data_IF_566393455707
#
_entry.id   IF_566393455707
#
_cell.length_a   1.000
_cell.length_b   1.000
_cell.length_c   1.000
_cell.angle_alpha   90.00
_cell.angle_beta   90.00
_cell.angle_gamma   90.00
#
_symmetry.space_group_name_H-M   'P 1'
#
loop_
_entity.id
_entity.type
_entity.pdbx_description
1 polymer ?
#
# COMPACT_ATOMS: atom_id res chain seq x y z
N UNK A 1 1.29 0.18 -13.31
CA UNK A 1 0.81 0.24 -14.76
C UNK A 1 0.72 2.28 -15.02
N UNK A 2 1.35 2.02 -16.51
CA UNK A 2 1.34 3.20 -17.33
C UNK A 2 2.22 3.26 -18.19
N UNK A 3 1.81 4.45 -19.08
CA UNK A 3 2.48 4.98 -20.29
C UNK A 3 4.01 4.99 -20.13
N UNK A 4 4.90 4.51 -20.85
CA UNK A 4 6.17 4.93 -20.56
C UNK A 4 7.29 5.03 -21.93
N UNK A 5 8.29 5.85 -22.44
CA UNK A 5 9.33 5.49 -23.25
C UNK A 5 10.26 4.90 -23.50
N UNK A 6 10.17 3.92 -24.10
CA UNK A 6 11.41 2.70 -23.44
C UNK A 6 12.48 2.81 -25.15
N UNK A 7 13.66 2.93 -24.89
CA UNK A 7 14.39 3.22 -26.02
C UNK A 7 16.01 3.14 -25.45
N UNK A 8 16.75 3.31 -26.82
CA UNK A 8 18.18 4.00 -25.86
C UNK A 8 18.13 5.60 -25.93
N UNK A 9 18.43 5.67 -24.79
CA UNK A 9 18.65 6.71 -23.90
C UNK A 9 20.18 7.35 -23.83
N UNK A 10 20.55 8.32 -24.44
CA UNK A 10 22.01 8.59 -23.95
C UNK A 10 22.68 9.43 -25.26
N UNK A 11 24.19 10.03 -25.47
CA UNK A 11 24.23 10.35 -26.89
C UNK A 11 25.09 8.95 -27.50
N UNK A 12 25.80 9.82 -28.74
CA UNK A 12 26.86 8.62 -29.41
C UNK A 12 27.89 7.92 -29.13
N UNK A 13 28.40 8.56 -28.01
CA UNK A 13 29.06 8.27 -27.59
C UNK A 13 29.04 7.22 -26.07
N UNK A 14 28.09 7.31 -25.61
CA UNK A 14 27.17 6.46 -23.96
C UNK A 14 25.78 6.39 -24.70
N UNK A 15 25.29 5.08 -24.93
CA UNK A 15 23.89 5.27 -24.65
C UNK A 15 23.39 3.83 -23.51
N UNK A 16 22.40 3.94 -23.01
CA UNK A 16 21.76 2.90 -22.22
C UNK A 16 20.15 2.55 -22.91
N UNK A 17 19.89 1.37 -22.95
CA UNK A 17 18.69 0.89 -23.05
C UNK A 17 17.93 0.92 -22.07
N UNK A 18 17.03 2.20 -22.01
CA UNK A 18 16.50 2.43 -20.52
C UNK A 18 15.00 2.68 -20.81
N UNK A 19 14.32 2.80 -19.62
CA UNK A 19 12.59 3.11 -19.69
C UNK A 19 12.47 4.60 -19.02
N UNK A 20 11.29 5.53 -19.65
CA UNK A 20 11.00 6.85 -19.10
C UNK A 20 9.44 7.13 -19.12
N UNK A 21 9.34 7.44 -17.72
CA UNK A 21 7.14 7.77 -17.60
C UNK A 21 7.50 7.79 -16.13
N UNK A 22 6.16 8.15 -15.79
CA UNK A 22 5.98 8.44 -14.53
C UNK A 22 5.85 7.57 -13.72
N UNK A 23 4.92 6.00 -14.63
CA UNK A 23 4.86 5.27 -13.84
C UNK A 23 5.79 3.70 -13.51
N UNK A 24 7.33 4.55 -14.40
CA UNK A 24 8.34 4.18 -13.95
C UNK A 24 8.71 4.10 -12.48
N UNK A 25 9.08 6.06 -12.34
CA UNK A 25 9.13 6.63 -11.17
C UNK A 25 7.92 6.08 -9.97
N UNK A 26 6.88 5.98 -10.15
CA UNK A 26 5.98 5.81 -9.26
C UNK A 26 6.66 4.08 -8.76
N UNK A 27 6.68 3.21 -9.75
CA UNK A 27 7.05 1.58 -9.27
C UNK A 27 8.12 1.72 -8.48
N UNK A 28 8.81 2.64 -9.02
CA UNK A 28 10.38 2.49 -7.89
C UNK A 28 9.97 3.19 -6.80
N UNK A 29 9.33 4.19 -6.52
CA UNK A 29 9.12 4.70 -5.01
C UNK A 29 7.87 4.02 -4.61
N UNK A 30 7.18 3.21 -5.07
CA UNK A 30 6.51 1.74 -4.32
C UNK A 30 7.72 1.02 -3.63
N UNK A 31 8.48 0.20 -4.85
CA UNK A 31 9.55 -0.83 -4.63
C UNK A 31 10.56 0.07 -3.01
N UNK A 32 10.15 1.13 -3.05
CA UNK A 32 11.02 1.50 -1.58
C UNK A 32 10.02 1.47 -0.40
N UNK A 33 9.21 1.57 -1.12
CA UNK A 33 8.05 1.63 0.66
C UNK A 33 7.38 0.70 0.98
N UNK A 34 7.79 -0.85 -0.07
CA UNK A 34 7.33 -2.20 0.71
C UNK A 34 8.05 -2.79 1.86
N UNK A 35 9.39 -1.84 1.86
CA UNK A 35 10.16 -2.06 3.39
C UNK A 35 9.42 -1.39 4.53
N UNK A 36 8.96 -0.31 4.60
CA UNK A 36 8.44 0.45 5.61
C UNK A 36 6.66 0.09 6.08
N UNK A 37 6.17 -1.22 4.65
CA UNK A 37 5.00 -1.72 5.35
C UNK A 37 5.10 -2.96 5.66
N UNK A 38 6.60 -3.82 5.66
CA UNK A 38 7.02 -4.81 6.02
C UNK A 38 6.46 -6.05 5.06
N UNK A 39 6.03 -5.90 4.06
CA UNK A 39 4.95 -6.06 2.56
C UNK A 39 6.23 -6.56 1.68
N UNK A 40 6.23 -7.92 1.37
CA UNK A 40 6.76 -8.19 0.47
C UNK A 40 7.19 -8.07 -1.45
N UNK A 41 5.81 -7.71 -1.20
CA UNK A 41 5.45 -7.29 -3.02
C UNK A 41 4.02 -6.19 -2.74
N UNK A 42 4.74 -4.69 -3.17
CA UNK A 42 3.07 -3.71 -2.93
C UNK A 42 3.28 -3.17 -4.66
N UNK A 43 1.79 -2.96 -4.79
CA UNK A 43 1.35 -2.65 -5.92
C UNK A 43 1.17 -1.33 -6.29
N UNK A 44 0.86 -0.55 -7.43
CA UNK A 44 -0.15 0.45 -7.28
C UNK A 44 -1.58 0.18 -8.04
N UNK A 45 -2.39 1.10 -7.93
CA UNK A 45 -4.39 0.69 -7.88
C UNK A 45 -4.22 0.08 -9.56
N UNK A 46 -3.70 0.41 -10.28
CA UNK A 46 -3.42 0.55 -12.10
C UNK A 46 -2.91 -1.34 -12.51
N UNK A 47 -1.76 -1.44 -11.48
CA UNK A 47 -1.60 -2.80 -11.20
C UNK A 47 -2.50 -3.69 -10.42
N UNK A 48 -2.45 -3.45 -9.47
CA UNK A 48 -3.79 -4.08 -9.01
C UNK A 48 -5.22 -4.56 -9.57
N UNK A 49 -5.88 -3.55 -10.01
CA UNK A 49 -6.38 -3.92 -11.17
C UNK A 49 -6.49 -4.58 -12.35
N UNK A 50 -5.43 -4.71 -12.84
CA UNK A 50 -4.97 -5.41 -13.57
C UNK A 50 -4.96 -6.93 -13.68
N UNK A 51 -4.54 -7.75 -12.16
CA UNK A 51 -4.63 -8.83 -11.90
C UNK A 51 -5.57 -9.08 -10.35
N UNK A 52 -6.43 -8.52 -10.56
CA UNK A 52 -7.01 -8.50 -8.98
C UNK A 52 -8.02 -9.96 -9.56
N UNK A 53 -8.17 -10.73 -10.76
CA UNK A 53 -8.69 -12.11 -11.32
C UNK A 53 -7.92 -12.95 -10.73
N UNK A 54 -6.55 -12.84 -9.97
CA UNK A 54 -5.75 -13.63 -10.82
C UNK A 54 -4.98 -14.01 -9.16
N UNK A 55 -5.14 -12.98 -8.73
CA UNK A 55 -4.49 -12.86 -6.96
C UNK A 55 -5.03 -11.87 -5.91
N UNK A 56 -4.79 -13.05 -4.38
CA UNK A 56 -5.35 -12.30 -3.32
C UNK A 56 -4.61 -10.52 -3.31
N UNK A 57 -4.87 -9.92 -3.13
CA UNK A 57 -4.67 -8.25 -2.79
C UNK A 57 -5.58 -7.88 -2.29
N UNK A 58 -5.17 -6.73 -1.36
CA UNK A 58 -5.30 -6.12 -0.09
C UNK A 58 -5.19 -4.69 -0.44
N UNK A 59 -5.81 -3.33 -0.59
CA UNK A 59 -5.74 -2.42 0.14
C UNK A 59 -4.94 -2.41 1.35
N UNK A 60 -3.75 -1.36 1.15
CA UNK A 60 -2.66 -1.47 2.43
C UNK A 60 -2.31 0.19 2.90
N UNK A 61 -2.53 0.75 1.82
CA UNK A 61 -2.84 2.68 2.41
C UNK A 61 -2.75 3.57 0.98
N UNK A 62 -3.05 5.32 1.35
CA UNK A 62 -3.21 5.94 0.32
C UNK A 62 -2.39 7.03 0.49
N UNK A 63 -1.92 6.57 -0.73
CA UNK A 63 -0.46 7.61 -0.21
C UNK A 63 -0.29 9.23 -1.46
N UNK A 64 0.67 10.55 -1.13
CA UNK A 64 0.81 11.17 -1.83
C UNK A 64 2.21 10.97 -2.13
N UNK A 65 2.28 10.69 -3.59
CA UNK A 65 3.83 10.48 -3.76
C UNK A 65 4.51 11.92 -4.43
N UNK A 66 5.48 12.47 -3.81
CA UNK A 66 6.12 13.39 -3.85
C UNK A 66 6.08 14.13 -6.13
N UNK A 67 5.16 15.04 -6.12
CA UNK A 67 5.48 15.25 -7.73
C UNK A 67 3.85 14.78 -8.12
N UNK A 68 2.82 14.23 -8.02
CA UNK A 68 1.50 13.94 -8.28
C UNK A 68 0.75 14.49 -7.18
N UNK A 69 -0.24 15.36 -7.84
CA UNK A 69 -1.40 15.79 -7.02
C UNK A 69 -2.27 14.98 -6.96
N UNK A 70 -2.54 13.74 -7.32
CA UNK A 70 -3.19 12.76 -6.75
C UNK A 70 -3.39 11.55 -6.11
N UNK A 71 -4.02 11.29 -5.02
CA UNK A 71 -2.91 10.29 -4.01
C UNK A 71 -3.27 8.61 -4.83
N UNK A 72 -2.33 8.11 -4.27
CA UNK A 72 -2.25 6.74 -5.30
C UNK A 72 -2.51 5.53 -3.72
N UNK A 73 -3.35 4.96 -4.16
CA UNK A 73 -3.80 3.44 -3.76
C UNK A 73 -2.73 2.31 -3.27
N UNK A 74 -2.22 1.90 -2.72
CA UNK A 74 -1.18 0.92 -2.20
C UNK A 74 -1.45 -0.23 -2.17
N UNK A 75 -1.67 -1.17 -2.73
CA UNK A 75 -2.02 -2.81 -2.59
C UNK A 75 -0.86 -3.53 -2.26
N UNK A 76 -1.20 -4.92 -1.42
CA UNK A 76 0.37 -6.05 -0.89
C UNK A 76 -0.62 -7.38 -1.73
N UNK A 77 0.14 -7.96 -2.70
CA UNK A 77 -0.30 -9.21 -2.72
C UNK A 77 -0.01 -10.10 -1.49
N UNK A 78 -0.95 -11.14 -1.40
CA UNK A 78 -0.73 -12.39 -0.55
C UNK A 78 -1.05 -13.83 -1.03
N UNK A 79 -0.94 -13.94 -2.01
CA UNK A 79 -0.59 -14.96 -3.27
C UNK A 79 -1.88 -14.91 -4.02
N UNK A 80 -1.52 -16.25 -4.90
CA UNK A 80 -2.86 -16.40 -6.14
C UNK A 80 -4.45 -16.47 -5.81
N UNK A 81 -5.01 -16.55 -6.58
CA UNK A 81 -6.44 -16.30 -6.45
C UNK A 81 -7.68 -17.95 -5.61
N UNK A 82 -6.54 -18.82 -5.24
CA UNK A 82 -6.86 -19.77 -4.37
C UNK A 82 -6.59 -19.02 -3.11
N UNK A 83 -5.61 -18.50 -2.97
CA UNK A 83 -5.58 -17.60 -1.49
C UNK A 83 -7.19 -16.53 -1.44
N UNK A 84 -7.36 -15.80 -2.21
CA UNK A 84 -7.89 -15.16 -1.67
C UNK A 84 -9.52 -16.16 -1.74
N UNK A 85 -10.00 -17.17 -2.31
CA UNK A 85 -10.51 -17.81 -1.88
C UNK A 85 -10.97 -18.46 -0.43
N UNK A 86 -9.80 -18.27 0.52
CA UNK A 86 -9.56 -19.16 2.17
C UNK A 86 -10.18 -18.20 2.62
N UNK A 87 -10.93 -19.15 3.36
CA UNK A 87 -11.39 -17.99 4.87
C UNK A 87 -10.98 -17.68 5.65
N UNK A 88 -9.50 -17.67 5.90
CA UNK A 88 -8.42 -17.03 6.87
C UNK A 88 -8.17 -15.38 5.98
N UNK A 89 -7.84 -15.57 4.57
CA UNK A 89 -7.77 -14.25 3.91
C UNK A 89 -8.90 -13.59 3.65
N UNK A 90 -10.46 -13.97 3.41
CA UNK A 90 -11.78 -13.19 3.68
C UNK A 90 -11.75 -12.88 4.74
N UNK A 91 -11.63 -13.42 5.94
CA UNK A 91 -11.93 -12.89 7.33
C UNK A 91 -10.69 -11.38 7.42
N UNK A 92 -8.93 -11.69 7.22
CA UNK A 92 -8.23 -10.62 7.13
C UNK A 92 -8.59 -9.38 5.92
N UNK A 93 -8.79 -9.82 5.18
CA UNK A 93 -9.65 -8.42 4.17
C UNK A 93 -10.68 -7.76 5.07
N UNK A 94 -11.92 -8.49 4.98
CA UNK A 94 -13.18 -7.80 5.75
C UNK A 94 -12.44 -7.26 7.11
N UNK A 95 -11.69 -7.30 7.91
CA UNK A 95 -10.83 -6.87 9.38
C UNK A 95 -10.12 -5.40 8.62
N UNK A 96 -9.16 -5.92 7.80
CA UNK A 96 -8.17 -4.28 6.90
C UNK A 96 -9.14 -3.57 6.10
N UNK A 97 -9.79 -4.06 5.09
CA UNK A 97 -11.06 -2.89 5.18
C UNK A 97 -11.80 -2.05 6.43
N UNK A 98 -11.81 -2.66 7.56
CA UNK A 98 -11.93 -2.10 8.33
C UNK A 98 -11.40 -1.01 9.50
N UNK A 99 -10.09 -1.86 9.26
CA UNK A 99 -8.96 -0.79 9.53
C UNK A 99 -9.07 0.20 8.51
N UNK A 100 -8.66 0.31 7.78
CA UNK A 100 -8.55 1.49 6.36
C UNK A 100 -9.66 2.32 6.75
N UNK A 101 -10.80 1.67 6.99
CA UNK A 101 -11.69 2.81 7.07
C UNK A 101 -11.98 3.91 8.11
N UNK A 102 -11.84 3.15 9.08
CA UNK A 102 -11.79 3.22 10.88
C UNK A 102 -10.90 4.47 10.92
N UNK A 103 -9.33 4.11 10.26
CA UNK A 103 -8.26 5.11 10.65
C UNK A 103 -8.45 6.22 9.45
N UNK A 104 -9.25 6.47 8.31
CA UNK A 104 -9.86 7.49 7.73
C UNK A 104 -10.84 8.42 8.19
N UNK A 105 -11.63 7.70 9.21
CA UNK A 105 -12.33 8.26 9.80
C UNK A 105 -12.09 8.83 11.09
N UNK A 106 -11.01 8.88 11.46
CA UNK A 106 -10.04 9.07 12.70
C UNK A 106 -10.87 8.40 14.12
N UNK A 107 -11.53 7.15 13.74
CA UNK A 107 -11.83 6.11 14.38
C UNK A 107 -10.94 5.46 15.21
N UNK A 108 -9.94 5.63 16.08
CA UNK A 108 -8.92 4.81 16.64
C UNK A 108 -9.40 3.85 17.74
N UNK A 109 -10.40 4.23 18.18
CA UNK A 109 -10.26 2.74 19.04
C UNK A 109 -11.33 1.50 17.58
N UNK A 110 -11.94 1.82 16.91
CA UNK A 110 -12.63 1.09 16.19
C UNK A 110 -11.53 0.33 14.90
N UNK A 111 -10.22 1.27 15.13
CA UNK A 111 -8.83 0.94 13.78
C UNK A 111 -8.46 -0.01 14.63
N UNK A 112 -8.08 0.17 16.34
CA UNK A 112 -7.18 -1.16 17.25
C UNK A 112 -8.01 -1.95 17.11
N UNK A 113 -9.52 -2.40 17.32
CA UNK A 113 -10.57 -3.33 17.28
C UNK A 113 -10.35 -4.08 16.36
N UNK A 114 -10.23 -3.80 14.98
CA UNK A 114 -9.80 -3.84 13.30
C UNK A 114 -8.56 -4.75 13.30
N UNK A 115 -7.64 -3.74 13.87
CA UNK A 115 -5.89 -4.55 13.99
C UNK A 115 -5.92 -5.97 14.41
N UNK A 116 -6.37 -5.75 15.86
CA UNK A 116 -6.89 -7.18 16.29
C UNK A 116 -7.39 -8.52 15.91
N UNK A 117 -8.58 -7.87 14.92
CA UNK A 117 -9.05 -8.94 14.27
C UNK A 117 -8.80 -9.39 12.77
N UNK A 118 -7.61 -8.57 12.19
CA UNK A 118 -6.90 -8.47 11.26
C UNK A 118 -5.69 -9.88 11.65
N UNK A 119 -5.18 -9.57 12.86
CA UNK A 119 -3.81 -10.59 13.75
C UNK A 119 -4.64 -11.82 13.92
N UNK A 120 -5.38 -12.42 13.98
CA UNK A 120 -6.35 -13.53 14.40
C UNK A 120 -5.99 -14.75 13.18
N UNK A 121 -6.27 -14.02 11.71
CA UNK A 121 -6.10 -15.41 10.56
C UNK A 121 -4.71 -15.75 10.33
N UNK A 122 -4.62 -16.80 9.93
CA UNK A 122 -3.45 -17.47 9.32
C UNK A 122 -3.10 -16.86 7.97
N UNK A 123 -2.09 -16.06 7.83
CA UNK A 123 -2.24 -15.62 6.08
C UNK A 123 -0.69 -17.01 5.69
N UNK A 124 -0.74 -17.16 4.28
CA UNK A 124 0.64 -17.10 3.85
C UNK A 124 1.82 -16.67 3.73
N UNK A 125 1.57 -15.04 4.15
CA UNK A 125 2.51 -14.01 4.19
C UNK A 125 1.93 -13.64 5.68
N UNK A 126 3.03 -13.22 6.83
CA UNK A 126 2.14 -12.54 7.59
C UNK A 126 2.31 -10.81 7.52
N UNK A 127 1.92 -10.48 8.38
CA UNK A 127 1.31 -9.19 8.33
C UNK A 127 1.39 -8.12 9.33
N UNK A 128 2.70 -9.23 10.12
CA UNK A 128 2.50 -8.31 11.61
C UNK A 128 2.61 -6.78 11.39
N UNK A 129 4.03 -6.73 10.67
CA UNK A 129 5.10 -5.63 10.32
C UNK A 129 4.10 -4.18 9.98
N UNK A 130 2.71 -4.79 9.14
CA UNK A 130 2.15 -4.16 8.44
C UNK A 130 0.97 -3.89 9.73
N UNK A 131 0.77 -4.69 10.04
CA UNK A 131 -0.11 -4.21 11.80
C UNK A 131 0.44 -3.38 12.82
N UNK A 132 1.64 -3.69 12.95
CA UNK A 132 2.72 -2.92 13.90
C UNK A 132 3.07 -1.54 13.56
N UNK A 133 2.94 -1.20 12.62
CA UNK A 133 3.06 0.28 11.85
C UNK A 133 1.33 0.99 11.77
N UNK A 134 0.45 0.64 11.56
CA UNK A 134 -0.47 0.78 12.18
C UNK A 134 -0.60 1.21 13.37
N UNK A 135 -0.76 0.74 14.27
CA UNK A 135 -0.35 1.01 15.79
C UNK A 135 0.25 1.85 16.10
N UNK A 136 1.51 1.73 15.64
CA UNK A 136 2.19 3.27 15.54
C UNK A 136 1.53 4.37 15.12
N UNK A 137 1.16 4.44 14.30
CA UNK A 137 0.28 5.52 13.59
C UNK A 137 -0.75 6.10 14.02
N UNK A 138 -1.80 4.81 14.81
CA UNK A 138 -2.82 4.77 15.93
C UNK A 138 -1.86 5.56 16.94
N UNK A 139 -1.02 5.57 17.25
CA UNK A 139 -0.51 5.85 18.82
C UNK A 139 -0.44 7.47 18.50
N UNK A 140 0.66 7.64 17.63
CA UNK A 140 0.95 9.31 17.08
C UNK A 140 -0.12 10.03 17.01
N UNK A 141 -1.14 9.68 16.18
CA UNK A 141 -2.65 10.46 16.17
C UNK A 141 -3.46 10.78 17.17
N UNK A 142 -3.37 9.65 18.34
CA UNK A 142 -3.94 10.05 19.74
C UNK A 142 -2.83 11.34 20.39
N UNK A 143 -1.77 11.05 20.12
CA UNK A 143 -0.99 12.36 20.12
C UNK A 143 -1.01 13.62 20.14
N UNK A 144 -1.20 13.41 18.63
CA UNK A 144 -1.34 14.42 17.75
C UNK A 144 -2.46 14.02 16.56
N UNK A 145 -3.41 14.74 17.00
CA UNK A 145 -4.05 14.42 15.91
C UNK A 145 -4.16 15.01 14.66
N UNK A 146 -4.47 14.53 13.57
CA UNK A 146 -4.60 15.12 12.44
C UNK A 146 -5.38 16.48 12.22
N UNK A 147 -4.97 17.29 11.21
CA UNK A 147 -5.90 18.66 11.14
C UNK A 147 -7.19 17.95 10.30
N UNK A 148 -8.69 18.72 10.95
CA UNK A 148 -10.16 18.93 11.04
C UNK A 148 -9.95 18.00 9.00
N UNK A 149 -9.36 18.89 8.43
CA UNK A 149 -8.80 18.51 6.81
C UNK A 149 -8.23 17.68 6.12
N UNK A 150 -7.93 16.86 7.00
CA UNK A 150 -6.89 15.46 6.82
C UNK A 150 -7.72 14.55 5.46
N UNK A 151 -6.90 14.63 5.02
CA UNK A 151 -7.63 13.30 3.54
C UNK A 151 -7.20 12.04 3.87
N UNK A 152 -7.32 11.44 4.50
CA UNK A 152 -6.68 10.25 5.05
C UNK A 152 -5.38 9.83 4.63
N UNK A 153 -4.48 10.75 3.98
CA UNK A 153 -3.01 10.06 3.68
C UNK A 153 -2.10 10.44 4.23
N UNK A 154 -1.55 9.50 4.62
CA UNK A 154 0.02 9.46 5.37
C UNK A 154 1.04 10.38 4.36
N UNK A 155 1.64 11.11 5.16
CA UNK A 155 2.77 11.81 4.79
C UNK A 155 3.56 11.66 5.46
N UNK A 156 4.91 11.03 5.71
CA UNK A 156 5.68 10.60 6.02
C UNK A 156 6.68 11.63 5.82
N UNK A 157 7.26 11.75 7.51
CA UNK A 157 7.97 12.82 7.94
C UNK A 157 9.53 12.78 7.86
N UNK A 158 9.60 11.97 7.31
CA UNK A 158 11.30 11.73 6.94
C UNK A 158 11.54 10.97 5.84
N UNK A 159 13.22 10.97 5.89
CA UNK A 159 13.26 10.69 4.38
C UNK A 159 13.69 9.04 3.67
#
# INVERSE_FOLDING_TARGET
>A
TGEAVVGNMGSDMRFDYSVLGDSVNLASRLEGQSKTYGLPIILGSLTAEAVADRYALIEVDLIRVKGKQEPERVFALFGPADVAASDGFKAFAAANAALIAAYRACDWDAADAAIAAAAAPVLPYPADDYLDLYRERLAAFRDAPPPPDWDGVFVATSK
#
